data_IF_059960990495
#
_entry.id   IF_059960990495
#
_cell.length_a   1.000
_cell.length_b   1.000
_cell.length_c   1.000
_cell.angle_alpha   90.00
_cell.angle_beta   90.00
_cell.angle_gamma   90.00
#
_symmetry.space_group_name_H-M   'P 1'
#
loop_
_entity.id
_entity.type
_entity.pdbx_description
1 polymer ?
#
# COMPACT_ATOMS: atom_id res chain seq x y z
N UNK A 1 16.62 7.16 72.20
CA UNK A 1 16.53 7.89 71.00
C UNK A 1 16.33 7.69 69.91
N UNK A 2 14.97 7.89 69.31
CA UNK A 2 14.61 7.83 68.09
C UNK A 2 14.72 6.59 66.91
N UNK A 3 13.48 6.29 66.54
CA UNK A 3 13.29 5.84 65.59
C UNK A 3 13.01 6.20 64.35
N UNK A 4 13.55 5.57 62.99
CA UNK A 4 13.41 5.70 61.51
C UNK A 4 13.42 4.23 60.65
N UNK A 5 12.32 3.83 60.57
CA UNK A 5 11.01 4.17 59.51
C UNK A 5 11.86 5.03 57.89
N UNK A 6 11.78 3.51 56.89
CA UNK A 6 10.85 3.71 56.17
C UNK A 6 11.02 4.28 54.90
N UNK A 7 10.36 3.96 53.68
CA UNK A 7 10.28 4.38 52.73
C UNK A 7 11.42 4.93 51.26
N UNK A 8 11.44 4.51 50.14
CA UNK A 8 10.50 4.26 49.57
C UNK A 8 11.65 3.43 48.41
N UNK A 9 10.99 2.62 47.94
CA UNK A 9 10.47 1.56 46.27
C UNK A 9 10.71 3.04 45.60
N UNK A 10 12.06 2.70 44.35
CA UNK A 10 11.61 3.41 43.52
C UNK A 10 11.59 3.13 42.72
N UNK A 11 10.40 3.06 42.32
CA UNK A 11 9.64 2.54 41.30
C UNK A 11 10.36 3.48 39.33
N UNK A 12 11.11 2.88 39.40
CA UNK A 12 11.33 3.01 37.42
C UNK A 12 10.26 3.19 36.86
N UNK A 13 10.12 4.71 36.75
CA UNK A 13 9.24 5.09 35.62
C UNK A 13 9.38 4.56 34.20
N UNK A 14 8.19 4.09 33.89
CA UNK A 14 8.17 3.79 32.24
C UNK A 14 7.98 5.05 31.38
N UNK A 15 9.41 5.23 30.97
CA UNK A 15 9.01 6.03 29.49
C UNK A 15 8.29 5.26 28.57
N UNK A 16 6.95 5.47 29.08
CA UNK A 16 5.83 5.18 27.94
C UNK A 16 5.67 6.55 27.68
N UNK A 17 5.99 7.34 26.78
CA UNK A 17 5.77 8.13 25.94
C UNK A 17 4.39 8.34 24.94
N UNK A 18 3.20 8.71 25.00
CA UNK A 18 2.16 8.08 24.34
C UNK A 18 2.18 9.29 23.65
N UNK A 19 3.10 9.27 22.26
CA UNK A 19 2.72 10.58 21.40
C UNK A 19 3.60 10.31 20.32
N UNK A 20 4.78 9.72 20.39
CA UNK A 20 5.44 10.10 19.07
C UNK A 20 4.87 8.94 17.86
N UNK A 21 4.23 8.30 17.81
CA UNK A 21 4.12 7.25 16.52
C UNK A 21 2.66 7.82 15.75
N UNK A 22 2.24 9.03 16.20
CA UNK A 22 1.35 9.78 15.22
C UNK A 22 1.47 10.16 13.70
N UNK A 23 3.37 10.69 13.90
CA UNK A 23 3.83 11.95 13.18
C UNK A 23 4.75 11.29 11.92
N UNK A 24 4.94 9.92 11.84
CA UNK A 24 5.47 9.14 10.47
C UNK A 24 4.60 8.31 9.69
N UNK A 25 4.31 8.83 8.22
CA UNK A 25 4.18 7.32 7.49
C UNK A 25 5.40 6.98 6.74
N UNK A 26 5.38 5.93 6.74
CA UNK A 26 6.34 4.83 6.48
C UNK A 26 6.70 5.18 4.85
N UNK A 27 8.06 5.19 3.96
CA UNK A 27 8.77 5.44 2.99
C UNK A 27 8.09 4.58 2.26
N UNK A 28 7.95 3.22 2.48
CA UNK A 28 6.99 2.74 1.15
C UNK A 28 6.44 1.72 1.58
N UNK A 29 5.86 0.74 0.53
CA UNK A 29 4.94 -0.28 1.38
C UNK A 29 5.61 -1.54 2.27
N UNK A 30 6.84 -1.91 1.88
CA UNK A 30 7.24 -2.96 3.02
C UNK A 30 7.43 -2.67 3.79
N UNK A 31 8.02 -1.47 4.79
CA UNK A 31 7.88 -1.04 5.77
C UNK A 31 6.26 -0.40 6.33
N UNK A 32 5.83 0.02 5.76
CA UNK A 32 4.26 0.10 6.27
C UNK A 32 3.67 -1.33 6.60
N UNK A 33 3.81 -2.62 5.60
CA UNK A 33 3.32 -3.83 5.87
C UNK A 33 4.33 -4.14 7.33
N UNK A 34 5.54 -4.38 7.47
CA UNK A 34 5.93 -4.50 8.59
C UNK A 34 5.94 -4.04 9.67
N UNK A 35 5.37 -2.30 9.65
CA UNK A 35 4.75 -1.96 10.49
C UNK A 35 3.72 -2.78 11.22
N UNK A 36 2.83 -2.79 10.20
CA UNK A 36 1.12 -3.64 10.41
C UNK A 36 1.34 -4.50 11.40
N UNK A 37 2.52 -5.72 10.89
CA UNK A 37 2.81 -6.49 11.37
C UNK A 37 3.28 -7.18 12.61
N UNK A 38 4.16 -5.65 13.01
CA UNK A 38 4.86 -5.55 14.55
C UNK A 38 3.62 -5.02 15.62
N UNK A 39 2.73 -4.06 14.68
CA UNK A 39 1.44 -3.40 15.36
C UNK A 39 0.43 -4.73 15.71
N UNK A 40 0.29 -5.44 14.75
CA UNK A 40 -1.12 -6.65 15.28
C UNK A 40 -0.29 -7.40 15.83
N UNK A 41 0.96 -8.16 16.37
CA UNK A 41 1.68 -8.99 17.03
C UNK A 41 1.41 -8.32 18.11
N UNK A 42 1.74 -7.09 18.38
CA UNK A 42 1.57 -6.15 20.04
C UNK A 42 0.05 -6.52 20.50
N UNK A 43 -1.00 -6.44 19.59
CA UNK A 43 -2.87 -6.78 19.65
C UNK A 43 -2.81 -8.17 20.52
N UNK A 44 -2.10 -8.74 19.80
CA UNK A 44 -2.80 -10.23 19.93
C UNK A 44 -2.01 -11.06 21.11
N UNK A 45 -0.86 -10.05 21.42
CA UNK A 45 -0.15 -10.77 22.99
C UNK A 45 -1.09 -10.31 24.46
N UNK A 46 -1.93 -9.42 23.93
CA UNK A 46 -2.99 -8.80 25.18
C UNK A 46 -2.48 -7.81 26.25
N UNK A 47 -1.39 -7.57 26.09
CA UNK A 47 -1.12 -6.67 27.32
C UNK A 47 -1.20 -4.84 26.93
N UNK A 48 -2.04 -4.96 26.30
CA UNK A 48 -2.28 -3.24 25.76
C UNK A 48 -3.36 -2.69 26.70
N UNK A 49 -3.71 -1.51 27.22
CA UNK A 49 -4.44 -0.21 27.76
C UNK A 49 -5.04 -0.51 27.11
N UNK A 50 -6.69 0.14 27.38
CA UNK A 50 -8.06 0.39 26.71
C UNK A 50 -7.24 1.68 25.67
N UNK A 51 -6.54 2.47 26.09
CA UNK A 51 -6.13 4.00 25.32
C UNK A 51 -4.72 3.34 24.28
N UNK A 52 -3.90 2.35 24.56
CA UNK A 52 -2.95 2.01 24.08
C UNK A 52 -3.80 1.14 22.77
N UNK A 53 -4.93 0.22 23.08
CA UNK A 53 -5.66 -0.28 22.11
C UNK A 53 -6.00 0.26 21.02
N UNK A 54 -6.97 1.48 21.07
CA UNK A 54 -7.47 2.85 20.42
C UNK A 54 -5.97 3.14 19.60
N UNK A 55 -5.10 3.57 20.57
CA UNK A 55 -3.94 3.40 19.60
C UNK A 55 -3.50 2.96 18.47
N UNK A 56 -3.07 1.80 18.85
CA UNK A 56 -3.08 0.96 17.84
C UNK A 56 -3.66 0.98 16.85
N UNK A 57 -5.26 0.43 16.79
CA UNK A 57 -6.10 0.69 15.67
C UNK A 57 -5.84 1.95 15.06
N UNK A 58 -5.62 2.88 15.85
CA UNK A 58 -5.73 4.44 14.58
C UNK A 58 -4.70 4.13 13.87
N UNK A 59 -3.26 3.85 14.28
CA UNK A 59 -1.74 3.64 13.32
C UNK A 59 -2.27 2.60 12.38
N UNK A 60 -2.68 1.83 12.85
CA UNK A 60 -3.31 0.04 11.94
C UNK A 60 -3.99 0.86 10.60
N UNK A 61 -4.96 1.75 11.10
CA UNK A 61 -6.18 2.50 10.03
C UNK A 61 -5.39 3.28 9.19
N UNK A 62 -4.16 3.86 9.46
CA UNK A 62 -3.56 4.90 8.79
C UNK A 62 -2.44 4.22 8.25
N UNK A 63 -1.85 3.13 8.39
CA UNK A 63 -0.64 1.84 7.78
C UNK A 63 -1.71 1.33 6.21
N UNK A 64 -2.83 0.80 7.25
CA UNK A 64 -3.96 0.20 6.23
C UNK A 64 -4.22 1.29 4.75
N UNK A 65 -4.20 2.08 5.10
CA UNK A 65 -4.71 3.24 3.61
C UNK A 65 -3.36 3.53 3.27
N UNK A 66 -2.79 3.58 3.77
CA UNK A 66 -1.26 3.88 3.14
C UNK A 66 -1.06 3.12 2.19
N UNK A 67 -0.66 1.52 2.45
CA UNK A 67 -0.84 0.33 1.47
C UNK A 67 -1.62 0.18 0.48
N UNK A 68 -3.06 1.20 0.60
CA UNK A 68 -4.03 0.74 -0.51
C UNK A 68 -3.61 1.63 -1.49
N UNK A 69 -3.33 3.25 -1.32
CA UNK A 69 -2.96 3.65 -1.79
C UNK A 69 -1.55 3.91 -2.79
N UNK A 70 -0.95 3.03 -1.88
CA UNK A 70 0.38 2.67 -3.24
C UNK A 70 0.06 1.83 -4.08
N UNK A 71 -0.96 0.86 -3.58
CA UNK A 71 -1.19 -0.05 -4.60
C UNK A 71 -1.98 0.32 -5.47
N UNK A 72 -3.03 1.26 -5.55
CA UNK A 72 -3.86 1.79 -6.53
C UNK A 72 -2.36 2.49 -7.55
N UNK A 73 -1.50 3.43 -6.73
CA UNK A 73 -0.77 4.01 -7.58
C UNK A 73 -0.14 3.05 -8.72
N UNK A 74 0.46 1.78 -8.39
CA UNK A 74 0.96 0.56 -9.18
C UNK A 74 -0.17 0.27 -10.13
N UNK A 75 -1.23 0.18 -9.38
CA UNK A 75 -1.76 -0.31 -10.84
C UNK A 75 -2.21 0.82 -11.87
N UNK A 76 -2.59 2.31 -11.39
CA UNK A 76 -2.60 3.09 -12.50
C UNK A 76 -1.59 3.04 -13.28
N UNK A 77 -0.43 2.55 -12.97
CA UNK A 77 0.85 3.06 -13.60
C UNK A 77 0.96 1.99 -14.54
N UNK A 78 0.60 0.68 -13.78
CA UNK A 78 0.18 -0.57 -15.39
C UNK A 78 -0.80 -0.39 -16.23
N UNK A 79 -1.68 0.38 -15.98
CA UNK A 79 -2.74 0.93 -16.68
C UNK A 79 -2.44 1.43 -17.81
N UNK A 80 -1.25 2.56 -17.87
CA UNK A 80 -1.25 3.98 -18.54
C UNK A 80 0.28 2.78 -19.26
N UNK A 81 0.85 2.32 -19.32
CA UNK A 81 1.75 1.72 -19.76
C UNK A 81 0.76 0.52 -20.91
N UNK A 82 0.30 0.21 -19.83
CA UNK A 82 -0.46 -1.26 -21.00
C UNK A 82 -1.19 -0.25 -21.88
N UNK A 83 -2.17 1.30 -22.18
CA UNK A 83 -2.66 1.33 -22.65
C UNK A 83 -2.17 2.31 -24.01
N UNK A 84 -0.53 2.70 -23.57
CA UNK A 84 -0.02 3.09 -24.26
C UNK A 84 1.17 2.13 -25.03
N UNK A 85 1.10 1.19 -24.86
CA UNK A 85 1.52 -0.63 -25.57
C UNK A 85 0.68 -0.48 -26.73
N UNK A 86 -0.45 -0.49 -25.88
CA UNK A 86 -1.81 -0.71 -27.45
C UNK A 86 -2.38 0.34 -28.24
N UNK A 87 -1.47 1.30 -28.72
CA UNK A 87 -2.06 2.42 -28.89
C UNK A 87 -2.49 1.95 -30.42
N UNK A 88 -3.89 2.07 -30.85
CA UNK A 88 -4.21 1.66 -31.96
C UNK A 88 -3.70 2.16 -33.35
N UNK A 89 -2.78 1.13 -34.26
CA UNK A 89 -2.48 1.84 -35.54
C UNK A 89 -3.73 2.39 -36.19
N UNK A 90 -4.05 3.70 -36.88
CA UNK A 90 -4.99 4.24 -37.27
C UNK A 90 -5.34 3.58 -38.27
N UNK A 91 -6.55 3.01 -38.71
CA UNK A 91 -7.34 2.37 -39.66
C UNK A 91 -7.06 2.82 -40.90
N UNK A 92 -6.75 3.98 -41.32
CA UNK A 92 -6.11 4.17 -42.40
C UNK A 92 -4.82 3.45 -42.99
N UNK A 93 -4.21 2.89 -42.18
CA UNK A 93 -2.95 1.90 -42.41
C UNK A 93 -3.24 0.42 -42.85
N UNK A 94 -4.77 0.21 -42.53
CA UNK A 94 -4.88 -1.14 -42.73
C UNK A 94 -5.83 -1.59 -43.77
N UNK A 95 -6.30 -0.03 -44.10
CA UNK A 95 -6.96 -0.28 -46.11
C UNK A 95 -5.75 -0.27 -46.83
N UNK A 96 -4.10 0.36 -46.82
CA UNK A 96 -3.01 0.31 -47.89
C UNK A 96 -2.70 -1.08 -47.63
N UNK A 97 -2.99 -1.84 -46.89
CA UNK A 97 -2.10 -3.49 -47.27
C UNK A 97 -3.45 -4.29 -47.86
N UNK A 98 -4.61 -4.20 -48.39
CA UNK A 98 -5.74 -4.49 -48.53
C UNK A 98 -5.96 -3.82 -49.96
N UNK A 99 -5.71 -3.06 -50.93
CA UNK A 99 -6.07 -2.48 -51.81
C UNK A 99 -5.30 -2.76 -52.97
N UNK A 100 -4.04 -3.70 -53.11
CA UNK A 100 -3.03 -3.95 -54.33
C UNK A 100 -3.73 -5.83 -55.19
N UNK A 101 -4.88 -5.93 -54.35
CA UNK A 101 -4.96 -7.37 -55.29
C UNK A 101 -6.38 -6.97 -56.09
N UNK A 102 -5.78 -6.15 -56.60
CA UNK A 102 -7.07 -5.89 -57.88
C UNK A 102 -6.68 -6.82 -59.57
N UNK A 103 -8.01 -7.73 -59.80
CA UNK A 103 -8.11 -7.76 -60.97
C UNK A 103 -6.63 -8.48 -62.11
N UNK A 104 -6.77 -9.14 -63.30
CA UNK A 104 -8.09 -9.75 -63.54
C UNK A 104 -7.85 -11.53 -64.49
N UNK A 105 -8.69 -12.05 -64.20
CA UNK A 105 -8.86 -13.05 -65.84
C UNK A 105 -10.02 -13.23 -65.82
N UNK A 106 -10.62 -13.34 -67.04
CA UNK A 106 -12.13 -13.70 -67.63
C UNK A 106 -11.57 -15.05 -68.34
N UNK A 107 -12.66 -16.06 -68.43
CA UNK A 107 -13.13 -17.33 -68.87
C UNK A 107 -14.22 -17.64 -68.04
N UNK A 108 -15.52 -17.65 -69.22
CA UNK A 108 -15.21 -17.95 -70.48
C UNK A 108 -15.26 -19.52 -70.67
N UNK A 109 -16.23 -20.32 -70.67
CA UNK A 109 -16.78 -21.85 -70.98
C UNK A 109 -17.93 -22.57 -69.99
N UNK A 110 -18.56 -23.15 -70.68
CA UNK A 110 -19.63 -23.73 -70.40
C UNK A 110 -20.67 -23.95 -69.48
#
# INVERSE_FOLDING_TARGET
MAKTAVQATGEQTGDNTPGADAALLPDNYEAALAELESLVARMEEGALSLEESLAAYRRGATLVGFCQQQLEKVEQQVRVLDGETLKPLPADVQRATQGAGAATDNGDDL
#
